data_IF_330045310056
#
_entry.id   IF_330045310056
#
_cell.length_a   1.000
_cell.length_b   1.000
_cell.length_c   1.000
_cell.angle_alpha   90.00
_cell.angle_beta   90.00
_cell.angle_gamma   90.00
#
_symmetry.space_group_name_H-M   'P 1'
#
loop_
_entity.id
_entity.type
_entity.pdbx_description
1 polymer ?
#
# COMPACT_ATOMS: atom_id res chain seq x y z
N UNK A 1 9.11 -3.39 10.54
CA UNK A 1 9.35 -2.65 9.67
C UNK A 1 8.76 -1.58 9.93
N UNK A 2 9.05 -0.39 11.30
CA UNK A 2 7.85 0.46 11.27
C UNK A 2 7.30 1.41 10.89
N UNK A 3 8.17 2.40 9.34
CA UNK A 3 8.19 3.23 9.04
C UNK A 3 7.80 2.84 7.53
N UNK A 4 7.34 1.67 7.30
CA UNK A 4 7.15 0.72 5.85
C UNK A 4 5.90 1.63 5.34
N UNK A 5 5.22 2.02 6.33
CA UNK A 5 3.79 3.16 5.88
C UNK A 5 4.04 4.22 6.02
N UNK A 6 5.24 4.82 5.57
CA UNK A 6 5.86 6.50 5.40
C UNK A 6 5.12 7.15 4.04
N UNK A 7 4.30 6.44 2.81
CA UNK A 7 4.04 6.80 1.99
C UNK A 7 2.48 6.97 2.27
N UNK A 8 1.77 6.21 3.32
CA UNK A 8 0.61 6.50 3.68
C UNK A 8 0.80 7.88 4.81
N UNK A 9 1.54 7.45 5.34
CA UNK A 9 1.73 9.46 6.54
C UNK A 9 1.54 9.95 5.45
N UNK A 10 2.74 10.37 4.40
CA UNK A 10 2.68 11.15 3.64
C UNK A 10 1.76 11.63 3.03
N UNK A 11 0.70 10.90 2.22
CA UNK A 11 -0.88 10.90 2.06
C UNK A 11 -1.24 11.81 2.85
N UNK A 12 -1.62 11.58 4.18
CA UNK A 12 -2.46 11.57 5.29
C UNK A 12 -1.85 13.22 5.48
N UNK A 13 -0.82 13.95 5.91
CA UNK A 13 -0.14 14.92 6.04
C UNK A 13 -0.53 16.04 4.96
N UNK A 14 -0.20 15.33 3.71
CA UNK A 14 -0.94 16.19 2.70
C UNK A 14 -2.34 16.63 2.44
N UNK A 15 -3.36 15.48 2.93
CA UNK A 15 -4.67 15.92 3.65
C UNK A 15 -4.72 17.21 4.62
N UNK A 16 -4.17 16.66 5.75
CA UNK A 16 -4.10 18.00 6.43
C UNK A 16 -3.93 19.30 6.18
N UNK A 17 -2.91 19.42 5.07
CA UNK A 17 -2.29 20.66 5.23
C UNK A 17 -3.26 21.34 3.63
N UNK A 18 -3.83 20.26 2.58
CA UNK A 18 -5.08 20.79 1.67
C UNK A 18 -6.54 21.33 2.92
N UNK A 19 -6.79 20.47 4.20
CA UNK A 19 -8.00 20.90 4.98
C UNK A 19 -7.43 22.85 5.50
N UNK A 20 -6.32 23.09 5.62
CA UNK A 20 -5.54 24.53 6.11
C UNK A 20 -5.82 25.20 4.71
N UNK A 21 -4.91 24.91 3.68
CA UNK A 21 -5.28 26.02 2.65
C UNK A 21 -6.49 26.02 1.59
N UNK A 22 -7.54 24.94 1.81
CA UNK A 22 -8.40 25.26 1.22
C UNK A 22 -8.63 25.22 -0.52
N UNK A 23 -7.62 24.81 -1.37
CA UNK A 23 -7.74 25.10 -2.86
C UNK A 23 -8.93 24.94 -3.49
N UNK A 24 -9.69 25.46 -4.19
CA UNK A 24 -10.48 25.30 -5.22
C UNK A 24 -10.68 24.05 -6.10
N UNK A 25 -9.56 22.78 -5.76
CA UNK A 25 -9.46 21.93 -6.07
C UNK A 25 -10.20 20.48 -5.87
N UNK A 26 -10.45 19.36 -6.56
CA UNK A 26 -10.82 17.94 -6.08
C UNK A 26 -9.59 16.77 -5.69
N UNK A 27 -9.43 16.38 -4.51
CA UNK A 27 -8.59 15.62 -4.41
C UNK A 27 -9.04 14.28 -3.95
N UNK A 28 -8.29 13.35 -3.92
CA UNK A 28 -8.63 11.59 -3.70
C UNK A 28 -7.57 11.22 -3.10
N UNK A 29 -7.40 10.77 -2.20
CA UNK A 29 -6.42 9.87 -1.34
C UNK A 29 -6.94 8.74 -0.99
N UNK A 30 -5.67 7.56 -1.32
CA UNK A 30 -5.74 5.82 -1.28
C UNK A 30 -4.75 5.72 -0.32
N UNK A 31 -5.45 4.74 1.05
CA UNK A 31 -4.18 4.30 1.57
C UNK A 31 -4.82 2.70 1.58
N UNK A 32 -3.88 2.02 0.96
CA UNK A 32 -3.86 0.49 1.18
C UNK A 32 -2.65 0.01 2.51
N UNK A 33 -3.74 -0.59 3.36
CA UNK A 33 -2.94 -0.33 4.77
C UNK A 33 -2.87 -2.65 4.90
N UNK A 34 -2.11 -2.98 5.63
CA UNK A 34 -1.88 -4.24 5.68
C UNK A 34 -0.71 -4.49 6.64
N UNK A 35 -0.25 -5.51 7.70
CA UNK A 35 1.15 -6.11 8.29
C UNK A 35 1.34 -6.93 6.98
N UNK A 36 2.75 -7.00 7.05
CA UNK A 36 3.62 -8.44 6.78
C UNK A 36 4.22 -9.31 7.59
N UNK A 37 3.53 -9.97 7.23
CA UNK A 37 4.17 -10.81 8.51
C UNK A 37 3.93 -12.33 8.53
N UNK A 38 5.33 -13.19 9.29
CA UNK A 38 5.30 -14.75 8.86
C UNK A 38 3.73 -15.63 9.75
N UNK A 39 3.27 -16.51 8.77
CA UNK A 39 2.40 -17.82 9.46
C UNK A 39 1.99 -18.84 8.89
N UNK A 40 1.40 -19.40 9.10
CA UNK A 40 1.48 -20.74 8.52
C UNK A 40 0.78 -21.01 7.17
N UNK A 41 -0.28 -19.63 7.24
CA UNK A 41 -1.40 -19.08 6.00
C UNK A 41 -0.76 -18.20 5.45
N UNK A 42 0.56 -17.47 5.86
CA UNK A 42 1.32 -16.58 5.17
C UNK A 42 0.96 -16.63 3.30
N UNK A 43 1.78 -15.27 2.63
CA UNK A 43 1.96 -16.06 0.96
C UNK A 43 3.24 -16.69 0.85
N UNK A 44 3.69 -17.58 0.00
CA UNK A 44 4.64 -18.18 -0.12
C UNK A 44 5.39 -17.51 -1.29
N UNK A 45 6.83 -18.02 -1.42
CA UNK A 45 7.76 -17.57 -2.63
C UNK A 45 6.95 -18.55 -3.50
N UNK A 46 6.90 -17.66 -4.76
CA UNK A 46 6.38 -19.11 -5.95
C UNK A 46 4.56 -19.18 -5.69
N UNK A 47 3.93 -18.40 -4.92
CA UNK A 47 2.38 -18.34 -5.21
C UNK A 47 2.27 -17.05 -6.98
N UNK A 48 1.10 -17.92 -7.22
CA UNK A 48 0.74 -16.70 -8.08
C UNK A 48 -0.58 -16.23 -7.54
N UNK A 49 -0.71 -15.00 -7.60
CA UNK A 49 -1.56 -13.79 -7.83
C UNK A 49 -2.30 -13.71 -8.62
N UNK A 50 -3.85 -13.48 -8.73
CA UNK A 50 -4.31 -12.22 -9.74
C UNK A 50 -4.51 -11.25 -9.47
N UNK A 51 -4.08 -9.90 -9.71
CA UNK A 51 -4.20 -8.19 -9.59
C UNK A 51 -5.42 -8.23 -9.66
N UNK A 52 -6.20 -6.99 -9.52
CA UNK A 52 -7.61 -6.41 -9.76
C UNK A 52 -7.48 -6.07 -11.36
N UNK A 53 -6.46 -5.78 -11.77
CA UNK A 53 -6.40 -5.27 -12.98
C UNK A 53 -6.27 -6.94 -14.05
N UNK A 54 -6.59 -8.23 -13.67
CA UNK A 54 -6.49 -9.46 -14.40
C UNK A 54 -5.16 -9.88 -14.38
N UNK A 55 -3.98 -9.20 -14.39
CA UNK A 55 -2.62 -9.54 -14.77
C UNK A 55 -2.30 -10.46 -13.44
N UNK A 56 -1.51 -11.48 -14.19
CA UNK A 56 -1.19 -12.45 -12.95
C UNK A 56 0.17 -11.96 -12.38
N UNK A 57 1.02 -12.50 -11.23
CA UNK A 57 1.78 -11.80 -10.18
C UNK A 57 2.78 -13.06 -9.89
N UNK A 58 3.65 -13.23 -10.01
CA UNK A 58 4.79 -14.69 -9.56
C UNK A 58 5.89 -13.65 -8.36
N UNK A 59 5.29 -14.18 -6.93
CA UNK A 59 6.05 -13.78 -5.85
C UNK A 59 7.11 -14.49 -5.67
N UNK A 60 8.32 -13.85 -6.38
CA UNK A 60 9.52 -14.88 -5.83
C UNK A 60 10.28 -14.48 -4.57
N UNK A 61 9.74 -12.99 -3.85
CA UNK A 61 9.85 -12.67 -2.66
C UNK A 61 8.89 -12.00 -2.07
N UNK A 62 8.70 -12.00 -0.63
CA UNK A 62 7.25 -11.81 0.17
C UNK A 62 7.65 -10.53 0.70
N UNK A 63 9.31 -9.93 0.81
CA UNK A 63 9.46 -8.77 0.99
C UNK A 63 9.22 -7.78 0.07
N UNK A 64 8.56 -8.06 -0.85
CA UNK A 64 8.48 -7.22 -2.38
C UNK A 64 6.77 -6.85 -1.99
N UNK A 65 6.00 -6.82 -1.52
CA UNK A 65 4.63 -6.35 -0.93
C UNK A 65 4.53 -4.88 -1.69
N UNK A 66 5.18 -4.02 -1.13
CA UNK A 66 4.33 -2.83 -1.40
C UNK A 66 4.29 -2.02 -3.10
N UNK A 67 4.55 -3.44 -3.27
CA UNK A 67 4.74 -2.67 -4.97
C UNK A 67 3.13 -2.66 -6.25
#
# INVERSE_FOLDING_TARGET
MKFDMGGAASVLGVFRALAELKPAVNVVGLIPSCENMPDGKAVKPGDVVTSMSGQTIEILNTDAEGR
#
